data_IF_405710280733
#
_entry.id   IF_405710280733
#
_cell.length_a   1.000
_cell.length_b   1.000
_cell.length_c   1.000
_cell.angle_alpha   90.00
_cell.angle_beta   90.00
_cell.angle_gamma   90.00
#
_symmetry.space_group_name_H-M   'P 1'
#
loop_
_entity.id
_entity.type
_entity.pdbx_description
1 polymer ?
#
# COMPACT_ATOMS: atom_id res chain seq x y z
N UNK A 1 -16.93 -0.10 -35.40
CA UNK A 1 -16.46 -0.10 -34.21
C UNK A 1 -15.87 0.78 -33.78
N UNK A 2 -16.52 1.82 -32.84
CA UNK A 2 -15.93 3.32 -31.67
C UNK A 2 -15.93 2.01 -30.26
N UNK A 3 -14.27 2.03 -30.08
CA UNK A 3 -14.27 1.56 -28.80
C UNK A 3 -14.30 2.08 -27.60
N UNK A 4 -15.22 1.90 -26.88
CA UNK A 4 -14.99 2.96 -25.44
C UNK A 4 -14.39 3.76 -25.05
N UNK A 5 -14.40 4.85 -24.71
CA UNK A 5 -13.09 5.65 -24.28
C UNK A 5 -12.87 4.90 -22.64
N UNK A 6 -11.73 4.04 -22.55
CA UNK A 6 -11.04 3.68 -21.28
C UNK A 6 -11.67 4.71 -20.24
N UNK A 7 -12.28 4.49 -18.83
CA UNK A 7 -12.90 4.84 -18.18
C UNK A 7 -11.80 5.13 -17.60
N UNK A 8 -11.35 6.60 -16.95
CA UNK A 8 -9.88 6.55 -16.55
C UNK A 8 -10.20 6.03 -15.02
N UNK A 9 -9.67 5.30 -14.39
CA UNK A 9 -9.93 3.97 -13.31
C UNK A 9 -9.54 4.66 -12.39
N UNK A 10 -10.78 4.70 -11.51
CA UNK A 10 -10.64 5.42 -10.18
C UNK A 10 -9.81 5.12 -8.88
N UNK A 11 -9.37 6.21 -8.32
CA UNK A 11 -8.09 5.97 -7.30
C UNK A 11 -8.61 4.80 -6.15
N UNK A 12 -7.90 3.83 -6.40
CA UNK A 12 -7.97 2.93 -5.08
C UNK A 12 -7.90 3.57 -3.83
N UNK A 13 -7.28 4.36 -3.23
CA UNK A 13 -7.62 5.23 -2.18
C UNK A 13 -7.10 6.87 -2.44
N UNK A 14 -7.73 7.77 -1.97
CA UNK A 14 -7.64 9.18 -2.06
C UNK A 14 -6.27 9.76 -0.96
N UNK A 15 -5.79 10.85 -1.18
CA UNK A 15 -4.87 11.89 -0.84
C UNK A 15 -5.67 12.11 0.56
N UNK A 16 -4.97 12.49 1.63
CA UNK A 16 -5.91 12.58 2.87
C UNK A 16 -6.54 11.83 3.70
N UNK A 17 -6.62 10.49 3.04
CA UNK A 17 -7.59 9.16 3.55
C UNK A 17 -6.69 8.53 4.83
N UNK A 18 -7.30 8.47 5.96
CA UNK A 18 -6.57 7.39 6.74
C UNK A 18 -6.74 6.14 7.06
N UNK A 19 -5.61 5.24 7.11
CA UNK A 19 -5.65 4.10 7.17
C UNK A 19 -5.56 3.47 8.80
N UNK A 20 -6.25 2.39 9.00
CA UNK A 20 -5.70 2.13 10.45
C UNK A 20 -5.24 0.65 10.11
N UNK A 21 -4.07 0.57 11.20
CA UNK A 21 -3.13 -0.50 10.55
C UNK A 21 -3.43 -1.25 12.00
N UNK A 22 -2.18 -2.54 12.61
CA UNK A 22 -2.77 -3.20 13.45
C UNK A 22 -2.00 -2.52 14.84
N UNK A 23 -0.75 -1.34 14.13
CA UNK A 23 0.00 -0.85 15.16
C UNK A 23 -0.10 0.91 15.46
N UNK A 24 -0.83 1.54 14.41
CA UNK A 24 -0.44 2.49 14.09
C UNK A 24 -1.82 3.44 12.87
N UNK A 25 -2.06 4.38 13.07
CA UNK A 25 -3.04 4.75 11.95
C UNK A 25 -2.15 5.36 10.73
N UNK A 26 -2.54 5.79 9.60
CA UNK A 26 -1.88 6.11 8.48
C UNK A 26 -2.43 7.44 7.56
N UNK A 27 -1.70 8.28 6.99
CA UNK A 27 -2.34 9.62 6.48
C UNK A 27 -1.70 9.55 4.99
N UNK A 28 -2.60 8.96 3.87
CA UNK A 28 -2.22 9.39 2.14
C UNK A 28 -1.97 10.94 2.15
N UNK A 29 -0.46 10.70 2.07
CA UNK A 29 0.33 11.95 1.51
C UNK A 29 0.45 12.53 0.02
N UNK A 30 0.67 10.96 -0.90
CA UNK A 30 1.04 10.75 -1.68
C UNK A 30 0.52 10.04 -2.40
N UNK A 31 -0.13 9.88 -4.02
CA UNK A 31 0.07 8.42 -5.14
C UNK A 31 1.54 8.48 -5.67
N UNK A 32 2.38 7.71 -5.13
CA UNK A 32 3.47 7.28 -6.26
C UNK A 32 3.51 6.83 -7.80
N UNK A 33 3.01 5.31 -7.44
CA UNK A 33 2.43 4.54 -8.82
C UNK A 33 1.06 4.06 -8.76
N UNK A 34 0.61 3.82 -10.02
CA UNK A 34 -0.82 3.23 -10.19
C UNK A 34 0.08 2.64 -11.56
N UNK A 35 -0.54 1.31 -10.91
CA UNK A 35 -0.25 -0.08 -12.30
C UNK A 35 -1.78 -0.09 -13.15
N UNK A 36 -1.84 -0.90 -13.74
CA UNK A 36 -3.17 -1.52 -14.71
C UNK A 36 -3.89 -2.16 -14.36
N UNK A 37 -3.20 -3.11 -13.31
CA UNK A 37 -3.82 -4.01 -12.58
C UNK A 37 -4.58 -3.89 -11.27
N UNK A 38 -5.42 -3.17 -10.97
CA UNK A 38 -5.44 -2.47 -9.54
C UNK A 38 -4.76 -2.89 -8.52
N UNK A 39 -3.28 -2.00 -8.79
CA UNK A 39 -2.24 -1.61 -7.78
C UNK A 39 -2.16 -0.31 -7.83
N UNK A 40 -1.75 -0.18 -6.56
CA UNK A 40 -1.26 1.46 -6.04
C UNK A 40 -0.63 0.98 -4.97
N UNK A 41 0.56 2.12 -5.02
CA UNK A 41 1.65 2.79 -4.23
C UNK A 41 1.54 3.79 -3.81
N UNK A 42 1.60 4.65 -2.47
CA UNK A 42 1.65 5.47 -2.13
C UNK A 42 2.43 5.67 -0.80
N UNK A 43 2.59 7.31 -0.78
CA UNK A 43 3.58 7.83 0.47
C UNK A 43 2.43 8.07 1.79
N UNK A 44 2.76 7.92 2.97
CA UNK A 44 1.70 7.95 3.80
C UNK A 44 2.89 8.93 4.82
N UNK A 45 2.31 9.29 6.02
CA UNK A 45 2.86 9.59 7.03
C UNK A 45 2.03 8.47 8.45
N UNK A 46 2.79 8.13 9.29
CA UNK A 46 2.25 7.61 10.55
C UNK A 46 1.74 8.81 12.14
N UNK A 47 1.68 8.25 13.15
CA UNK A 47 0.87 9.15 13.70
C UNK A 47 2.47 9.48 14.67
N UNK A 48 3.69 9.21 14.23
CA UNK A 48 4.82 10.05 14.63
C UNK A 48 5.40 10.98 13.58
N UNK A 49 4.85 10.93 12.46
CA UNK A 49 5.10 12.00 11.36
C UNK A 49 6.36 11.31 10.78
N UNK A 50 6.41 10.17 10.80
CA UNK A 50 7.73 9.24 9.99
C UNK A 50 6.64 8.86 8.93
N UNK A 51 7.91 8.46 7.34
CA UNK A 51 6.91 8.88 6.52
C UNK A 51 7.29 7.00 6.28
N UNK A 52 6.60 6.76 5.40
CA UNK A 52 6.28 5.12 5.15
C UNK A 52 5.67 5.13 3.65
N UNK A 53 5.53 3.64 2.96
CA UNK A 53 5.20 3.21 2.01
C UNK A 53 3.79 2.31 1.90
N UNK A 54 2.34 3.07 1.54
CA UNK A 54 1.51 2.07 1.37
C UNK A 54 1.37 1.52 -0.18
N UNK A 55 1.06 -0.37 0.30
CA UNK A 55 0.97 -0.90 -0.99
C UNK A 55 -0.63 -1.50 -1.27
N UNK A 56 -0.90 -1.15 -1.59
CA UNK A 56 -2.62 -1.46 -2.00
C UNK A 56 -2.81 -2.38 -3.41
N UNK A 57 -3.47 -3.45 -3.15
CA UNK A 57 -4.02 -4.23 -4.35
C UNK A 57 -5.25 -4.66 -3.97
N UNK A 58 -6.07 -4.26 -5.22
CA UNK A 58 -7.71 -5.03 -5.09
C UNK A 58 -7.56 -6.41 -5.67
N UNK A 59 -8.52 -7.44 -5.33
CA UNK A 59 -9.14 -8.18 -5.73
C UNK A 59 -8.12 -9.72 -6.25
N UNK A 60 -6.46 -9.54 -5.29
CA UNK A 60 -5.39 -10.08 -6.00
C UNK A 60 -4.74 -11.10 -5.01
N UNK A 61 -4.28 -12.43 -4.79
CA UNK A 61 -3.30 -12.75 -3.59
C UNK A 61 -2.17 -12.59 -3.59
N UNK A 62 -1.43 -11.26 -4.39
CA UNK A 62 0.00 -11.13 -4.64
C UNK A 62 0.40 -10.53 -3.49
N UNK A 63 -0.52 -9.90 -3.04
CA UNK A 63 -0.55 -8.37 -1.43
C UNK A 63 -0.01 -9.45 -0.23
N UNK A 64 -0.73 -10.19 -0.48
CA UNK A 64 -1.04 -11.74 0.53
C UNK A 64 0.46 -12.12 0.44
N UNK A 65 0.79 -12.78 -0.71
CA UNK A 65 2.51 -13.41 -0.63
C UNK A 65 3.92 -12.72 -0.76
N UNK A 66 3.62 -11.15 -1.41
CA UNK A 66 4.69 -10.76 -0.75
C UNK A 66 4.76 -10.16 0.74
N UNK A 67 3.64 -10.09 1.59
CA UNK A 67 3.51 -10.26 2.53
C UNK A 67 4.10 -11.34 3.58
N UNK A 68 3.97 -12.36 3.39
CA UNK A 68 4.57 -13.76 3.77
C UNK A 68 5.27 -13.59 3.02
N UNK A 69 6.24 -13.10 2.45
CA UNK A 69 8.11 -13.21 1.68
C UNK A 69 8.33 -12.63 2.82
N UNK A 70 7.88 -11.21 3.00
CA UNK A 70 8.45 -10.24 3.55
C UNK A 70 8.79 -10.27 5.25
N UNK A 71 7.43 -11.22 5.82
CA UNK A 71 7.23 -11.37 7.26
C UNK A 71 8.94 -12.66 7.43
N UNK A 72 8.73 -13.53 6.53
CA UNK A 72 10.14 -14.74 6.55
C UNK A 72 11.40 -14.47 6.14
N UNK A 73 11.43 -12.92 5.43
CA UNK A 73 12.70 -13.03 4.67
C UNK A 73 13.34 -11.21 5.26
N UNK A 74 12.45 -10.47 5.84
CA UNK A 74 12.89 -9.27 6.11
C UNK A 74 14.11 -9.38 7.55
N UNK A 75 14.09 -9.99 8.16
CA UNK A 75 14.99 -9.97 9.16
C UNK A 75 16.48 -11.01 8.79
N UNK A 76 16.23 -11.31 7.44
CA UNK A 76 17.40 -11.98 6.72
C UNK A 76 18.54 -11.35 6.16
N UNK A 77 17.64 -10.15 5.34
CA UNK A 77 18.39 -9.22 4.61
C UNK A 77 18.11 -7.88 4.94
N UNK A 78 19.35 -7.46 4.95
CA UNK A 78 18.76 -5.53 5.29
C UNK A 78 18.65 -4.84 3.94
N UNK A 79 18.85 -5.74 2.79
CA UNK A 79 18.30 -5.11 1.24
C UNK A 79 16.72 -5.30 0.98
N UNK A 80 15.90 -6.35 1.75
CA UNK A 80 14.27 -5.69 2.16
C UNK A 80 14.02 -4.81 2.81
N UNK A 81 13.11 -4.14 1.85
CA UNK A 81 11.95 -2.87 2.54
C UNK A 81 11.31 -3.42 3.83
N UNK A 82 11.42 -3.61 5.08
CA UNK A 82 10.74 -3.95 5.91
C UNK A 82 9.30 -3.69 6.19
N UNK A 83 8.17 -4.97 6.37
CA UNK A 83 6.68 -5.28 6.42
C UNK A 83 6.40 -4.47 7.81
N UNK A 84 5.95 -3.30 8.19
CA UNK A 84 5.68 -2.28 9.45
C UNK A 84 4.41 -2.95 9.86
N UNK A 85 3.47 -2.66 9.14
CA UNK A 85 2.16 -2.99 9.57
C UNK A 85 0.99 -3.61 8.61
N UNK A 86 -0.15 -4.21 8.91
CA UNK A 86 -0.92 -4.31 7.45
C UNK A 86 -2.42 -3.72 8.29
N UNK A 87 -3.03 -2.93 7.00
CA UNK A 87 -3.85 -2.31 7.60
C UNK A 87 -5.59 -3.29 7.33
N UNK A 88 -5.91 -2.78 8.71
CA UNK A 88 -7.28 -3.31 8.74
C UNK A 88 -8.52 -2.76 8.59
N UNK A 89 -8.52 -1.08 8.31
CA UNK A 89 -10.07 -0.52 8.12
C UNK A 89 -8.83 0.84 7.19
N UNK A 90 -9.78 0.61 5.93
CA UNK A 90 -10.64 0.23 5.56
C UNK A 90 -10.22 -1.21 4.92
N UNK A 91 -11.00 -2.12 4.84
CA UNK A 91 -10.67 -3.53 4.93
C UNK A 91 -10.33 -3.63 3.14
N UNK A 92 -11.31 -2.91 2.28
CA UNK A 92 -11.03 -3.25 0.57
C UNK A 92 -10.44 -1.49 0.34
N UNK A 93 -9.40 -1.25 -0.41
CA UNK A 93 -8.47 -2.34 -0.95
C UNK A 93 -7.27 -3.08 0.33
N UNK A 94 -7.23 -4.43 0.00
CA UNK A 94 -6.50 -4.59 1.19
C UNK A 94 -4.98 -4.24 0.77
N UNK A 95 -4.21 -3.58 1.88
CA UNK A 95 -3.03 -2.55 1.90
C UNK A 95 -2.17 -2.91 3.29
N UNK A 96 -0.65 -3.02 2.52
CA UNK A 96 0.62 -3.29 3.62
C UNK A 96 1.11 -2.14 3.81
N UNK A 97 1.99 -1.85 5.05
CA UNK A 97 2.69 -0.88 5.49
C UNK A 97 4.36 -1.28 5.07
N UNK A 98 5.06 -0.38 4.26
CA UNK A 98 6.49 -0.92 4.42
C UNK A 98 7.31 0.41 4.68
N UNK A 99 8.00 0.42 5.57
CA UNK A 99 9.12 1.07 5.96
C UNK A 99 9.64 1.98 5.03
N UNK A 100 9.76 3.56 4.88
CA UNK A 100 10.46 4.38 4.27
C UNK A 100 12.17 4.29 4.06
N UNK A 101 12.38 4.29 2.93
CA UNK A 101 13.96 4.25 3.45
C UNK A 101 14.74 5.96 3.65
N UNK A 102 15.23 5.67 4.50
CA UNK A 102 16.03 6.62 5.41
C UNK A 102 16.52 7.29 4.15
#
# INVERSE_FOLDING_TARGET
>A
MRTAPLTPMAPLLYIGQILKGRNSTYTLVKELHRAVDEAAVYLARNQNNDLCIVKSIRGHWRLQNEADILKRYQSKSLFIRPLIDEIQQPADPPSIILRSSK
#
